data_IF_384766486281
#
_entry.id   IF_384766486281
#
_cell.length_a   1.000
_cell.length_b   1.000
_cell.length_c   1.000
_cell.angle_alpha   90.00
_cell.angle_beta   90.00
_cell.angle_gamma   90.00
#
_symmetry.space_group_name_H-M   'P 1'
#
loop_
_entity.id
_entity.type
_entity.pdbx_description
1 polymer ?
#
# COMPACT_ATOMS: atom_id res chain seq x y z
N UNK A 1 10.25 7.66 -0.34
CA UNK A 1 11.68 7.04 -0.10
C UNK A 1 11.37 5.92 -0.81
N UNK A 2 11.97 5.35 -2.07
CA UNK A 2 11.55 3.52 -2.97
C UNK A 2 11.48 3.14 -0.78
N UNK A 3 10.86 1.65 -1.13
CA UNK A 3 10.75 1.17 0.12
C UNK A 3 12.75 0.89 0.58
N UNK A 4 12.86 0.70 2.22
CA UNK A 4 14.11 0.54 2.56
C UNK A 4 14.87 -0.62 1.93
N UNK A 5 14.32 -1.85 1.55
CA UNK A 5 15.39 -2.96 0.79
C UNK A 5 15.70 -2.67 -0.21
N UNK A 6 15.03 -1.88 -0.98
CA UNK A 6 15.09 -1.30 -2.46
C UNK A 6 15.53 0.08 -2.97
N UNK A 7 16.47 0.69 -1.74
CA UNK A 7 17.18 1.70 -2.18
C UNK A 7 18.32 1.45 -3.44
N UNK A 8 18.28 2.93 -3.69
CA UNK A 8 18.94 2.88 -5.54
C UNK A 8 18.33 2.18 -6.48
N UNK A 9 17.14 1.46 -6.22
CA UNK A 9 16.49 0.84 -7.57
C UNK A 9 15.60 2.01 -7.60
N UNK A 10 14.85 1.80 -9.15
CA UNK A 10 13.45 2.41 -9.32
C UNK A 10 12.27 1.81 -8.61
N UNK A 11 11.83 3.16 -8.10
CA UNK A 11 10.39 2.66 -7.54
C UNK A 11 9.22 2.15 -8.30
N UNK A 12 9.00 0.78 -8.05
CA UNK A 12 7.63 0.40 -9.03
C UNK A 12 6.55 -0.15 -8.56
N UNK A 13 5.08 0.25 -9.07
CA UNK A 13 4.11 -0.25 -8.49
C UNK A 13 4.04 -1.67 -7.93
N UNK A 14 4.62 -2.43 -8.85
CA UNK A 14 5.03 -3.82 -7.81
C UNK A 14 5.01 -3.83 -6.67
N UNK A 15 5.77 -3.05 -6.05
CA UNK A 15 6.23 -2.50 -4.76
C UNK A 15 5.57 -2.27 -3.87
N UNK A 16 4.06 -1.66 -4.36
CA UNK A 16 2.85 -1.14 -3.30
C UNK A 16 2.34 -2.07 -2.07
N UNK A 17 2.92 -3.72 -2.75
CA UNK A 17 2.55 -4.58 -1.31
C UNK A 17 3.18 -5.00 -0.15
N UNK A 18 4.88 -3.99 0.27
CA UNK A 18 5.35 -3.73 0.88
C UNK A 18 4.82 -2.85 1.58
N UNK A 19 4.70 -1.58 0.98
CA UNK A 19 4.41 -0.64 1.80
C UNK A 19 2.57 -0.93 2.38
N UNK A 20 1.87 -1.56 2.33
CA UNK A 20 0.59 -2.00 2.46
C UNK A 20 1.03 -2.99 3.97
N UNK A 21 1.43 -3.92 3.45
CA UNK A 21 2.36 -4.65 4.41
C UNK A 21 2.60 -4.01 6.11
N UNK A 22 3.46 -3.08 5.61
CA UNK A 22 3.58 -2.20 6.70
C UNK A 22 3.24 -1.40 7.22
N UNK A 23 2.07 -0.66 6.33
CA UNK A 23 0.95 -0.13 7.00
C UNK A 23 0.11 -1.14 7.85
N UNK A 24 -0.24 -1.93 7.65
CA UNK A 24 -1.29 -3.45 8.53
C UNK A 24 -0.40 -3.40 9.50
N UNK A 25 1.02 -3.77 9.65
CA UNK A 25 1.52 -4.12 10.30
C UNK A 25 1.57 -2.80 11.76
N UNK A 26 1.75 -1.82 11.47
CA UNK A 26 1.74 -0.27 11.85
C UNK A 26 0.37 -0.21 12.60
N UNK A 27 -0.57 -0.60 12.11
CA UNK A 27 -2.12 -0.53 13.12
C UNK A 27 -2.65 -2.06 13.18
N UNK A 28 -1.84 -3.29 13.48
CA UNK A 28 -2.24 -4.00 14.24
C UNK A 28 -3.10 -4.92 13.77
N UNK A 29 -3.42 -4.29 12.20
CA UNK A 29 -4.53 -5.44 11.36
C UNK A 29 -3.78 -6.26 10.42
N UNK A 30 -4.89 -7.39 9.52
CA UNK A 30 -4.68 -8.02 8.47
C UNK A 30 -4.27 -7.32 7.39
N UNK A 31 -3.35 -7.16 6.53
CA UNK A 31 -3.49 -6.67 5.53
C UNK A 31 -4.09 -6.54 4.39
N UNK A 32 -5.28 -7.83 4.32
CA UNK A 32 -6.68 -7.65 3.80
C UNK A 32 -7.48 -6.25 3.99
N UNK A 33 -7.57 -5.94 5.43
CA UNK A 33 -8.16 -5.15 5.54
C UNK A 33 -7.61 -3.80 5.16
N UNK A 34 -6.69 -3.46 5.25
CA UNK A 34 -6.11 -1.79 4.73
C UNK A 34 -6.35 -2.17 3.43
N UNK A 35 -5.92 -3.02 2.94
CA UNK A 35 -5.89 -2.92 0.77
C UNK A 35 -7.33 -2.75 0.87
N UNK A 36 -8.65 -3.28 1.48
CA UNK A 36 -10.27 -3.34 1.17
C UNK A 36 -10.45 -1.88 1.31
N UNK A 37 -9.70 -1.20 2.51
CA UNK A 37 -9.99 0.00 2.70
C UNK A 37 -9.52 1.57 2.19
N UNK A 38 -8.01 0.71 1.86
CA UNK A 38 -7.60 1.99 1.35
C UNK A 38 -7.92 1.77 -0.59
N UNK A 39 -8.45 0.81 -1.22
CA UNK A 39 -8.92 0.60 -2.24
C UNK A 39 -10.15 1.10 -2.32
N UNK A 40 -11.35 1.35 -1.23
CA UNK A 40 -12.35 2.19 -1.53
C UNK A 40 -12.34 3.08 -1.20
N UNK A 41 -11.15 3.79 -0.35
CA UNK A 41 -10.99 5.54 -0.54
C UNK A 41 -10.28 5.51 -1.82
N UNK A 42 -9.50 4.86 -2.26
CA UNK A 42 -8.67 5.33 -3.51
C UNK A 42 -10.20 5.52 -4.52
N UNK A 43 -10.99 4.68 -4.18
CA UNK A 43 -12.80 4.45 -5.12
C UNK A 43 -13.13 5.84 -5.18
N UNK A 44 -13.55 5.86 -3.92
CA UNK A 44 -14.46 7.42 -3.81
C UNK A 44 -13.58 8.44 -4.04
N UNK A 45 -12.46 8.75 -3.57
CA UNK A 45 -12.02 9.36 -3.91
C UNK A 45 -11.45 10.00 -5.22
N UNK A 46 -11.06 9.40 -6.11
CA UNK A 46 -10.47 9.41 -7.35
C UNK A 46 -11.78 9.35 -8.56
N UNK A 47 -13.00 8.70 -7.83
CA UNK A 47 -13.81 8.29 -8.73
C UNK A 47 -13.72 6.62 -10.06
N UNK A 48 -13.24 6.38 -9.12
CA UNK A 48 -12.79 4.75 -9.74
C UNK A 48 -13.88 4.12 -9.87
N UNK A 49 -13.98 3.23 -10.83
CA UNK A 49 -15.23 2.07 -11.03
C UNK A 49 -14.86 0.77 -9.98
#
# INVERSE_FOLDING_TARGET
LPPQGHRGQRNEPALIALTLGRVAALRGEPPELTAARTTATARRVFGLA
#
